data_IF_578875207690
#
_entry.id   IF_578875207690
#
_cell.length_a   1.000
_cell.length_b   1.000
_cell.length_c   1.000
_cell.angle_alpha   90.00
_cell.angle_beta   90.00
_cell.angle_gamma   90.00
#
_symmetry.space_group_name_H-M   'P 1'
#
loop_
_entity.id
_entity.type
_entity.pdbx_description
1 polymer ?
#
# COMPACT_ATOMS: atom_id res chain seq x y z
N UNK A 1 7.65 19.78 -15.32
CA UNK A 1 6.76 20.34 -14.10
C UNK A 1 5.70 19.88 -14.84
N UNK A 2 5.32 18.77 -14.53
CA UNK A 2 3.84 17.95 -14.64
C UNK A 2 3.45 17.72 -12.89
N UNK A 3 3.02 18.74 -11.94
CA UNK A 3 1.47 18.50 -12.46
C UNK A 3 0.81 17.20 -11.13
N UNK A 4 0.28 17.69 -10.17
CA UNK A 4 -0.03 16.81 -9.27
C UNK A 4 -1.52 15.68 -9.19
N UNK A 5 -1.83 15.06 -8.52
CA UNK A 5 -2.59 14.42 -7.96
C UNK A 5 -3.58 13.76 -8.87
N UNK A 6 -2.57 12.67 -9.11
CA UNK A 6 -3.91 11.35 -9.70
C UNK A 6 -3.35 10.06 -8.32
N UNK A 7 -4.55 10.03 -7.33
CA UNK A 7 -4.65 8.90 -6.26
C UNK A 7 -4.61 7.49 -6.80
N UNK A 8 -3.33 7.06 -7.37
CA UNK A 8 -3.05 5.53 -8.12
C UNK A 8 -3.44 4.90 -6.90
N UNK A 9 -4.43 4.11 -6.75
CA UNK A 9 -4.48 3.06 -5.69
C UNK A 9 -3.60 1.62 -6.18
N UNK A 10 -2.38 1.31 -5.88
CA UNK A 10 -1.66 0.64 -6.56
C UNK A 10 -2.38 -1.21 -5.45
N UNK A 11 -2.06 -2.10 -6.21
CA UNK A 11 -2.21 -3.03 -5.95
C UNK A 11 -0.88 -4.03 -5.02
N UNK A 12 -1.10 -5.48 -4.33
CA UNK A 12 -0.45 -5.44 -3.51
C UNK A 12 0.77 -5.76 -4.14
N UNK A 13 0.88 -5.96 -5.82
CA UNK A 13 2.21 -6.48 -5.55
C UNK A 13 2.60 -4.62 -6.01
N UNK A 14 2.24 -4.05 -6.78
CA UNK A 14 3.00 -2.50 -6.54
C UNK A 14 3.41 -2.44 -5.34
N UNK A 15 2.61 -2.74 -4.20
CA UNK A 15 2.65 -2.21 -2.66
C UNK A 15 3.91 -2.87 -2.73
N UNK A 16 4.08 -4.23 -2.46
CA UNK A 16 5.34 -5.51 -2.26
C UNK A 16 6.66 -4.77 -2.93
N UNK A 17 6.72 -4.02 -4.54
CA UNK A 17 7.39 -3.69 -5.33
C UNK A 17 8.08 -2.61 -4.99
N UNK A 18 7.29 -1.53 -4.16
CA UNK A 18 7.97 -0.32 -3.94
C UNK A 18 8.16 -0.77 -2.50
N UNK A 19 7.92 -1.13 -1.69
CA UNK A 19 8.76 -1.55 -0.24
C UNK A 19 9.64 -2.28 -0.47
N UNK A 20 10.22 -3.02 -0.92
CA UNK A 20 11.07 -4.17 -2.15
C UNK A 20 11.03 -5.02 -0.81
N UNK A 21 9.55 -5.47 -0.60
CA UNK A 21 9.17 -6.97 0.00
C UNK A 21 8.27 -8.02 -0.79
N UNK A 22 8.46 -9.06 -0.32
CA UNK A 22 7.79 -10.22 -0.98
C UNK A 22 5.99 -9.84 -0.87
N UNK A 23 5.06 -10.48 -1.90
CA UNK A 23 4.07 -10.22 -2.06
C UNK A 23 2.91 -11.21 -0.96
N UNK A 24 3.56 -11.79 -0.28
CA UNK A 24 2.91 -12.59 0.89
C UNK A 24 3.26 -12.03 2.36
N UNK A 25 4.45 -10.96 2.14
CA UNK A 25 4.28 -9.86 3.22
C UNK A 25 3.79 -9.13 3.33
N UNK A 26 2.75 -8.79 2.24
CA UNK A 26 1.70 -7.91 2.04
C UNK A 26 0.74 -8.02 2.66
N UNK A 27 0.65 -9.17 1.97
CA UNK A 27 -0.63 -10.43 2.11
C UNK A 27 -1.00 -10.80 4.03
N UNK A 28 0.53 -11.19 4.36
CA UNK A 28 0.65 -11.18 6.08
C UNK A 28 0.02 -9.93 7.06
N UNK A 29 0.70 -8.98 6.49
CA UNK A 29 0.26 -7.64 7.20
C UNK A 29 -1.32 -7.53 6.89
N UNK A 30 -1.83 -7.26 5.85
CA UNK A 30 -2.89 -7.51 6.00
C UNK A 30 -4.10 -7.98 6.57
N UNK A 31 -3.24 -9.58 6.88
CA UNK A 31 -4.32 -10.37 7.87
C UNK A 31 -4.27 -10.28 8.84
N UNK A 32 -2.94 -10.18 9.34
CA UNK A 32 -2.18 -9.66 10.90
C UNK A 32 -3.09 -8.34 11.18
N UNK A 33 -3.59 -7.16 10.71
CA UNK A 33 -4.19 -5.72 10.99
C UNK A 33 -3.09 -4.63 10.39
N UNK A 34 -1.49 -5.21 10.32
CA UNK A 34 -0.61 -4.53 10.47
C UNK A 34 0.02 -3.96 8.88
N UNK A 35 0.83 -2.80 8.72
CA UNK A 35 0.91 -2.45 7.58
C UNK A 35 -0.05 -1.47 6.95
N UNK A 36 0.64 -0.89 5.37
CA UNK A 36 0.23 0.41 5.16
C UNK A 36 -1.39 -0.16 4.69
N UNK A 37 -2.31 1.25 5.08
CA UNK A 37 -3.51 1.45 5.04
C UNK A 37 -4.30 0.72 3.62
N UNK A 38 -5.19 0.00 3.73
CA UNK A 38 -5.71 -0.90 2.50
C UNK A 38 -7.18 -0.35 2.56
N UNK A 39 -7.47 0.40 0.83
CA UNK A 39 -9.11 0.45 0.84
C UNK A 39 -9.50 -0.69 0.00
N UNK A 40 -10.68 -1.04 0.46
CA UNK A 40 -11.01 -2.03 -0.22
C UNK A 40 -12.17 -1.77 -1.24
N UNK A 41 -11.95 -1.69 -2.64
CA UNK A 41 -13.34 -1.76 -3.91
C UNK A 41 -13.85 -2.38 -3.66
N UNK A 42 -14.15 -3.64 -3.22
CA UNK A 42 -14.96 -5.04 -2.96
C UNK A 42 -14.08 -5.71 -2.15
N UNK A 43 -15.04 -6.90 -1.47
CA UNK A 43 -14.92 -7.88 -0.65
C UNK A 43 -13.37 -8.37 -0.59
N UNK A 44 -13.22 -8.48 -2.47
CA UNK A 44 -12.20 -9.16 -2.94
C UNK A 44 -11.01 -8.67 -3.62
N UNK A 45 -10.82 -6.66 -3.54
CA UNK A 45 -10.25 -6.37 -4.40
C UNK A 45 -9.20 -5.52 -3.12
N UNK A 46 -8.54 -5.83 -2.84
CA UNK A 46 -7.87 -4.64 -2.01
C UNK A 46 -6.78 -3.47 -2.75
N UNK A 47 -6.98 -2.46 -2.46
CA UNK A 47 -6.30 -1.58 -3.16
C UNK A 47 -5.53 -0.65 -2.12
N UNK A 48 -4.40 0.15 -2.47
CA UNK A 48 -3.35 0.72 -1.29
C UNK A 48 -3.42 1.97 -1.87
N UNK A 49 -4.21 3.48 -1.45
CA UNK A 49 -3.08 4.45 -1.99
C UNK A 49 -2.14 5.10 -1.81
N UNK A 50 -1.32 5.07 -2.94
CA UNK A 50 0.22 5.46 -2.89
C UNK A 50 0.78 6.59 -1.71
N UNK A 51 -0.24 7.62 -1.23
CA UNK A 51 0.00 8.19 -0.24
C UNK A 51 0.03 7.76 1.28
N UNK A 52 -0.67 6.62 1.51
CA UNK A 52 -1.25 6.22 2.76
C UNK A 52 -0.03 5.13 2.51
N UNK A 53 0.93 4.59 2.43
CA UNK A 53 1.79 3.75 1.73
C UNK A 53 3.12 4.04 2.44
N UNK A 54 3.08 5.54 1.57
CA UNK A 54 4.21 6.26 1.56
C UNK A 54 3.96 6.82 2.86
N UNK A 55 3.18 7.48 3.71
CA UNK A 55 3.20 8.23 5.31
C UNK A 55 3.25 6.73 6.15
N UNK A 56 2.45 5.65 6.10
CA UNK A 56 3.12 4.57 6.73
C UNK A 56 5.10 4.10 6.81
N UNK A 57 5.39 4.18 5.70
CA UNK A 57 6.73 4.43 5.41
C UNK A 57 7.74 5.15 6.56
N UNK A 58 6.86 6.59 6.45
CA UNK A 58 7.64 7.75 7.17
C UNK A 58 7.19 7.20 8.53
N UNK A 59 6.34 6.64 8.97
CA UNK A 59 5.82 6.53 10.50
C UNK A 59 6.50 4.85 10.79
N UNK A 60 6.99 4.21 9.84
CA UNK A 60 8.17 2.69 10.54
C UNK A 60 9.30 3.26 10.68
N UNK A 61 9.79 4.22 9.37
CA UNK A 61 11.33 4.73 9.57
C UNK A 61 11.69 5.80 10.59
N UNK A 62 11.17 5.96 11.59
CA UNK A 62 11.06 6.63 12.58
C UNK A 62 11.14 6.17 14.04
#
# INVERSE_FOLDING_TARGET
MVGAVMNEYMTSAEVARLLRVDKSTVCRWRLAGTGPRVTWLSPSLPRYARRDVEEWLRGVAA
#
